data_IF_416155975196
#
_entry.id   IF_416155975196
#
_cell.length_a   1.000
_cell.length_b   1.000
_cell.length_c   1.000
_cell.angle_alpha   90.00
_cell.angle_beta   90.00
_cell.angle_gamma   90.00
#
_symmetry.space_group_name_H-M   'P 1'
#
loop_
_entity.id
_entity.type
_entity.pdbx_description
1 polymer ?
#
# COMPACT_ATOMS: atom_id res chain seq x y z
N UNK A 1 -2.98 18.03 -13.59
CA UNK A 1 -3.10 16.93 -12.36
C UNK A 1 -3.52 16.06 -12.93
N UNK A 2 -2.46 15.08 -13.95
CA UNK A 2 -2.42 13.51 -14.63
C UNK A 2 -2.70 12.72 -13.60
N UNK A 3 -3.83 11.95 -14.11
CA UNK A 3 -4.27 10.47 -14.40
C UNK A 3 -3.40 9.46 -13.67
N UNK A 4 -2.34 9.35 -14.43
CA UNK A 4 -0.93 8.65 -14.32
C UNK A 4 -0.30 8.42 -12.73
N UNK A 5 -0.49 9.50 -11.61
CA UNK A 5 -0.27 8.78 -10.73
C UNK A 5 -1.40 7.80 -9.97
N UNK A 6 -2.62 7.12 -10.56
CA UNK A 6 -3.40 6.42 -9.82
C UNK A 6 -3.45 4.80 -10.65
N UNK A 7 -2.83 4.78 -11.71
CA UNK A 7 -2.60 3.21 -12.59
C UNK A 7 -1.87 2.63 -11.52
N UNK A 8 -2.46 1.11 -11.25
CA UNK A 8 -2.37 0.34 -10.41
C UNK A 8 -0.99 -0.43 -11.18
N UNK A 9 0.47 -0.18 -11.39
CA UNK A 9 1.23 -0.98 -11.65
C UNK A 9 1.48 -2.44 -10.87
N UNK A 10 2.04 -3.57 -11.66
CA UNK A 10 2.30 -4.88 -11.31
C UNK A 10 3.72 -4.57 -9.68
N UNK A 11 3.97 -3.58 -9.60
CA UNK A 11 4.95 -2.99 -8.66
C UNK A 11 4.21 -2.82 -7.54
N UNK A 12 3.01 -2.20 -7.91
CA UNK A 12 2.24 -1.57 -6.70
C UNK A 12 1.32 -2.91 -6.45
N UNK A 13 0.94 -3.30 -7.39
CA UNK A 13 0.25 -4.61 -6.79
C UNK A 13 0.82 -5.69 -5.97
N UNK A 14 2.16 -6.03 -6.25
CA UNK A 14 3.08 -7.01 -5.38
C UNK A 14 3.52 -6.10 -3.88
N UNK A 15 3.36 -5.25 -4.23
CA UNK A 15 3.96 -4.50 -2.76
C UNK A 15 2.88 -4.23 -2.00
N UNK A 16 1.69 -4.32 -1.92
CA UNK A 16 0.20 -4.66 -1.46
C UNK A 16 0.13 -5.92 -1.10
N UNK A 17 0.29 -6.65 -2.17
CA UNK A 17 0.25 -8.53 -2.10
C UNK A 17 1.75 -8.45 -0.66
N UNK A 18 2.55 -8.06 -0.73
CA UNK A 18 3.92 -8.38 0.09
C UNK A 18 3.52 -8.37 1.80
N UNK A 19 2.74 -6.79 1.81
CA UNK A 19 1.74 -6.12 2.85
C UNK A 19 0.93 -6.87 3.30
N UNK A 20 0.20 -6.92 2.35
CA UNK A 20 -1.09 -7.82 3.03
C UNK A 20 -0.67 -9.26 3.76
N UNK A 21 0.42 -10.34 2.87
CA UNK A 21 0.89 -11.23 3.33
C UNK A 21 1.10 -11.58 4.56
N UNK A 22 1.97 -10.33 5.21
CA UNK A 22 2.54 -10.26 6.25
C UNK A 22 1.38 -9.65 7.33
N UNK A 23 0.19 -9.24 7.05
CA UNK A 23 -0.77 -9.02 7.89
C UNK A 23 -1.76 -9.90 8.18
N UNK A 24 -2.03 -10.78 7.11
CA UNK A 24 -3.44 -11.99 7.23
C UNK A 24 -3.11 -12.62 8.50
N UNK A 25 -4.10 -12.88 9.27
CA UNK A 25 -4.32 -14.01 9.92
C UNK A 25 -5.37 -14.92 9.98
N UNK A 26 -5.56 -15.80 10.37
CA UNK A 26 -6.19 -16.82 9.98
C UNK A 26 -7.63 -16.46 10.63
N UNK A 27 -7.99 -15.88 11.79
CA UNK A 27 -8.90 -15.39 12.82
C UNK A 27 -9.19 -13.92 12.66
N UNK A 28 -8.77 -13.09 12.11
CA UNK A 28 -8.78 -11.74 12.23
C UNK A 28 -9.43 -11.13 10.52
N UNK A 29 -10.42 -10.09 10.86
CA UNK A 29 -10.60 -9.31 9.50
C UNK A 29 -9.56 -8.57 9.62
N UNK A 30 -8.50 -8.68 8.23
CA UNK A 30 -7.89 -7.16 7.70
C UNK A 30 -8.64 -6.24 6.87
N UNK A 31 -8.63 -5.19 7.89
CA UNK A 31 -9.08 -3.78 7.46
C UNK A 31 -8.06 -3.20 6.17
N UNK A 32 -8.70 -2.45 5.73
CA UNK A 32 -7.88 -1.49 4.66
C UNK A 32 -7.06 -0.49 5.21
N UNK A 33 -7.58 0.20 6.84
CA UNK A 33 -6.73 1.06 7.80
C UNK A 33 -5.16 0.08 7.83
N UNK A 34 -5.24 -1.21 8.54
CA UNK A 34 -4.46 -1.31 8.63
C UNK A 34 -2.97 -1.68 7.86
N UNK A 35 -3.68 -1.86 6.31
CA UNK A 35 -2.76 -2.22 5.27
C UNK A 35 -1.84 -0.47 5.29
N UNK A 36 -3.31 0.03 5.38
CA UNK A 36 -2.47 1.71 4.82
C UNK A 36 -1.80 1.90 6.09
N UNK A 37 -1.34 1.28 7.18
CA UNK A 37 -0.86 2.08 8.16
C UNK A 37 0.63 0.96 8.28
N UNK A 38 0.23 -0.09 7.42
CA UNK A 38 1.63 -0.85 7.37
C UNK A 38 2.51 0.00 6.48
N UNK A 39 1.76 -0.05 4.96
CA UNK A 39 2.48 0.81 3.98
C UNK A 39 2.72 2.55 4.64
N UNK A 40 2.29 3.10 5.34
CA UNK A 40 3.06 4.13 5.72
C UNK A 40 4.37 3.57 6.60
N UNK A 41 4.23 2.42 7.62
CA UNK A 41 5.64 2.49 8.57
C UNK A 41 6.69 1.86 7.39
N UNK A 42 6.10 1.05 6.22
CA UNK A 42 7.14 0.45 5.36
C UNK A 42 7.67 1.64 4.86
N UNK A 43 6.88 2.53 4.20
CA UNK A 43 7.40 4.01 3.56
C UNK A 43 8.21 4.94 4.37
N UNK A 44 8.13 5.11 5.54
CA UNK A 44 9.01 6.33 6.66
C UNK A 44 10.20 4.75 7.01
N UNK A 45 10.19 3.59 6.75
CA UNK A 45 11.51 3.09 7.23
C UNK A 45 12.24 2.43 6.00
N UNK A 46 11.53 2.61 4.81
CA UNK A 46 12.49 2.41 3.74
C UNK A 46 13.42 3.37 3.03
N UNK A 47 14.66 2.66 2.59
CA UNK A 47 15.92 3.69 2.34
C UNK A 47 15.79 3.90 0.92
N UNK A 48 14.94 2.93 0.27
CA UNK A 48 14.43 2.74 -1.51
C UNK A 48 13.93 3.76 -1.94
N UNK A 49 14.18 4.72 -2.41
CA UNK A 49 13.17 6.12 -3.14
C UNK A 49 11.96 5.25 -3.76
N UNK A 50 11.94 4.45 -4.70
CA UNK A 50 11.36 3.78 -5.34
C UNK A 50 10.15 3.09 -4.12
N UNK A 51 10.58 2.37 -3.80
CA UNK A 51 9.10 1.51 -3.08
C UNK A 51 8.85 2.90 -1.94
N UNK A 52 9.34 4.09 -0.79
CA UNK A 52 9.01 5.07 -0.71
C UNK A 52 7.39 5.51 -1.70
N UNK A 53 7.81 5.90 -2.66
CA UNK A 53 7.06 6.09 -4.15
C UNK A 53 5.95 5.12 -4.22
N UNK A 54 6.14 4.07 -4.52
CA UNK A 54 5.18 2.71 -4.21
C UNK A 54 4.13 2.94 -3.68
N UNK A 55 4.81 3.04 -2.48
CA UNK A 55 4.22 2.69 -1.04
C UNK A 55 3.15 4.08 -1.00
N UNK A 56 3.61 5.18 -0.89
CA UNK A 56 2.56 6.45 -0.79
C UNK A 56 1.24 6.63 -2.19
N UNK A 57 1.72 5.84 -3.59
CA UNK A 57 0.87 5.58 -4.86
C UNK A 57 -0.42 4.63 -4.16
N UNK A 58 0.20 3.60 -3.42
CA UNK A 58 -0.53 2.69 -2.79
C UNK A 58 -1.57 2.96 -1.87
N UNK A 59 -0.90 3.80 -1.03
CA UNK A 59 -2.04 4.37 -0.03
C UNK A 59 -2.84 5.30 -0.62
N UNK A 60 -2.79 6.15 -1.40
CA UNK A 60 -3.82 7.00 -1.67
C UNK A 60 -5.16 6.35 -2.87
N UNK A 61 -4.26 5.12 -3.25
CA UNK A 61 -5.21 4.62 -4.10
C UNK A 61 -5.92 3.37 -3.04
N UNK A 62 -5.91 3.00 -2.05
CA UNK A 62 -6.58 2.31 -0.83
C UNK A 62 -7.41 3.18 -0.40
N UNK A 63 -6.60 4.46 -0.02
CA UNK A 63 -7.14 5.43 1.10
C UNK A 63 -9.03 5.76 0.43
N UNK A 64 -8.61 6.03 -0.79
CA UNK A 64 -10.04 6.42 -1.96
C UNK A 64 -11.25 5.08 -1.99
N UNK A 65 -10.79 3.70 -1.51
CA UNK A 65 -11.83 2.58 -1.38
C UNK A 65 -12.13 3.19 -0.05
N UNK A 66 -11.79 4.01 0.77
CA UNK A 66 -12.54 4.12 2.38
C UNK A 66 -13.67 5.60 2.05
N UNK A 67 -13.60 5.65 0.83
CA UNK A 67 -14.63 6.25 0.59
C UNK A 67 -16.27 6.25 -0.17
#
# INVERSE_FOLDING_TARGET
MTDDDLTINDEIRALIGKVVSRLIRPDEVLSVHEIITALHSLRVRSPDRNTRLSCRKAIRILARKLH
#
